data_IF_121180700297
#
_entry.id   IF_121180700297
#
_cell.length_a   1.000
_cell.length_b   1.000
_cell.length_c   1.000
_cell.angle_alpha   90.00
_cell.angle_beta   90.00
_cell.angle_gamma   90.00
#
_symmetry.space_group_name_H-M   'P 1'
#
loop_
_entity.id
_entity.type
_entity.pdbx_description
1 polymer ?
#
# COMPACT_ATOMS: atom_id res chain seq x y z
N UNK A 1 9.60 38.51 56.87
CA UNK A 1 8.46 38.43 55.91
C UNK A 1 8.82 37.32 54.87
N UNK A 2 9.57 36.54 55.26
CA UNK A 2 8.76 35.40 55.06
C UNK A 2 7.99 35.03 54.12
N UNK A 3 7.60 33.91 53.22
CA UNK A 3 6.51 33.57 52.48
C UNK A 3 7.13 33.11 50.95
N UNK A 4 8.03 32.09 50.97
CA UNK A 4 8.15 31.38 49.82
C UNK A 4 7.92 29.95 50.38
N UNK A 5 6.48 30.24 49.89
CA UNK A 5 5.17 28.72 50.14
C UNK A 5 5.72 27.85 48.57
N UNK A 6 5.99 26.73 48.73
CA UNK A 6 6.43 25.67 47.82
C UNK A 6 4.87 25.34 47.45
N UNK A 7 4.87 24.52 46.43
CA UNK A 7 3.77 23.53 46.43
C UNK A 7 4.16 22.12 45.63
N UNK A 8 4.99 21.05 46.06
CA UNK A 8 4.61 19.69 45.48
C UNK A 8 4.05 19.31 44.02
N UNK A 9 5.10 18.88 43.33
CA UNK A 9 4.96 18.10 42.26
C UNK A 9 4.11 17.40 42.69
N UNK A 10 2.72 17.25 42.43
CA UNK A 10 1.77 16.56 42.23
C UNK A 10 1.61 15.39 40.93
N UNK A 11 2.68 14.70 40.70
CA UNK A 11 2.38 13.33 39.94
C UNK A 11 0.93 12.36 40.19
N UNK A 12 0.04 13.30 38.95
CA UNK A 12 -0.84 11.77 38.41
C UNK A 12 -0.65 10.58 38.59
N UNK A 13 -0.44 9.68 39.59
CA UNK A 13 -0.15 8.14 39.39
C UNK A 13 -1.23 7.67 38.27
N UNK A 14 -0.79 7.72 37.07
CA UNK A 14 -1.98 6.92 36.03
C UNK A 14 -2.01 5.43 36.29
N UNK A 15 -3.59 5.51 37.15
CA UNK A 15 -3.50 3.62 37.56
C UNK A 15 -4.43 3.07 36.28
N UNK A 16 -3.09 2.32 35.88
CA UNK A 16 -3.16 1.76 34.15
C UNK A 16 -4.07 0.28 34.49
N UNK A 17 -5.52 0.37 34.77
CA UNK A 17 -6.05 -0.82 34.65
C UNK A 17 -5.56 -1.79 33.68
N UNK A 18 -4.90 -2.55 33.73
CA UNK A 18 -4.06 -3.63 33.02
C UNK A 18 -4.90 -5.02 33.90
N UNK A 19 -5.93 -5.30 33.10
CA UNK A 19 -6.75 -6.71 33.63
C UNK A 19 -5.58 -8.31 33.27
N UNK A 20 -4.91 -8.67 34.54
CA UNK A 20 -4.42 -9.65 33.99
C UNK A 20 -4.52 -11.13 33.00
N UNK A 21 -5.11 -11.01 31.86
CA UNK A 21 -5.49 -12.17 31.60
C UNK A 21 -4.09 -13.20 30.98
N UNK A 22 -3.34 -13.71 32.02
CA UNK A 22 -2.94 -15.66 31.56
C UNK A 22 -2.49 -15.79 32.94
N UNK A 23 -3.18 -16.79 33.93
CA UNK A 23 -2.95 -17.59 34.57
C UNK A 23 -3.56 -19.22 34.14
N UNK A 24 -3.88 -19.54 33.33
CA UNK A 24 -4.21 -21.19 32.84
C UNK A 24 -3.31 -22.48 32.47
N UNK A 25 -2.22 -21.83 31.94
CA UNK A 25 -1.47 -23.12 31.23
C UNK A 25 -0.11 -23.71 31.37
N UNK A 26 -0.60 -23.47 33.00
CA UNK A 26 0.77 -24.42 34.01
C UNK A 26 0.11 -25.72 34.71
N UNK A 27 -1.60 -26.54 35.01
CA UNK A 27 -2.06 -26.84 35.91
C UNK A 27 -2.91 -27.89 34.96
N UNK A 28 -3.13 -27.72 33.27
CA UNK A 28 -2.83 -28.50 32.74
C UNK A 28 -2.43 -29.91 32.49
N UNK A 29 -0.65 -29.50 32.18
CA UNK A 29 0.15 -31.11 32.27
C UNK A 29 0.47 -31.96 33.50
N UNK A 30 -0.17 -31.25 34.32
CA UNK A 30 0.52 -32.50 35.59
C UNK A 30 -0.63 -33.01 35.99
N UNK A 31 -1.95 -32.90 35.24
CA UNK A 31 -3.21 -33.47 36.06
C UNK A 31 -3.34 -34.69 34.85
N UNK A 32 -3.20 -34.48 33.56
CA UNK A 32 -2.67 -35.78 32.55
C UNK A 32 -1.89 -36.83 32.62
N UNK A 33 -0.48 -36.27 33.51
CA UNK A 33 0.57 -37.85 33.95
C UNK A 33 -0.01 -38.73 35.12
N UNK A 34 -1.30 -38.61 35.67
CA UNK A 34 -1.66 -39.11 37.01
C UNK A 34 -2.97 -40.05 36.19
N UNK A 35 -3.11 -40.10 35.34
CA UNK A 35 -4.52 -40.74 34.83
C UNK A 35 -4.29 -42.14 33.80
N UNK A 36 -3.10 -41.65 33.52
CA UNK A 36 -2.29 -42.91 32.24
C UNK A 36 -1.94 -43.63 33.12
N UNK A 37 -1.32 -43.95 34.23
CA UNK A 37 -0.84 -45.11 34.98
C UNK A 37 -1.55 -45.60 36.39
N UNK A 38 -2.72 -45.48 36.18
CA UNK A 38 -3.26 -46.97 37.22
C UNK A 38 -4.46 -47.47 36.44
N UNK A 39 -4.18 -48.63 36.21
CA UNK A 39 -4.97 -49.88 35.65
C UNK A 39 -4.34 -50.73 35.18
N UNK A 40 -3.26 -52.05 35.90
CA UNK A 40 -3.13 -52.84 35.85
C UNK A 40 -3.27 -53.96 37.43
N UNK A 41 -4.68 -54.67 37.61
CA UNK A 41 -4.87 -55.09 38.27
C UNK A 41 -5.54 -56.57 37.58
N UNK A 42 -4.91 -57.94 38.03
CA UNK A 42 -5.41 -59.09 38.12
C UNK A 42 -6.21 -59.22 38.86
N UNK A 43 -7.64 -60.47 38.21
CA UNK A 43 -8.43 -60.95 39.11
C UNK A 43 -8.61 -62.34 38.09
N UNK A 44 -7.94 -63.88 38.49
CA UNK A 44 -8.43 -64.71 38.02
C UNK A 44 -9.64 -65.20 39.15
N UNK A 45 -10.47 -66.05 38.52
CA UNK A 45 -11.54 -66.82 39.13
C UNK A 45 -12.76 -67.22 38.26
N UNK A 46 -13.25 -68.22 37.86
CA UNK A 46 -14.32 -68.78 36.96
C UNK A 46 -15.77 -68.78 37.45
N UNK A 47 -16.42 -68.83 36.48
CA UNK A 47 -17.73 -69.28 36.05
C UNK A 47 -19.17 -68.81 36.99
N UNK A 48 -19.84 -68.58 35.93
CA UNK A 48 -21.18 -68.49 36.23
C UNK A 48 -22.61 -67.40 35.71
N UNK A 49 -23.29 -67.73 34.80
CA UNK A 49 -24.46 -67.10 34.37
C UNK A 49 -24.81 -65.92 33.71
N UNK A 50 -25.60 -66.30 32.69
CA UNK A 50 -25.55 -64.89 31.87
C UNK A 50 -26.84 -64.33 32.34
N UNK A 51 -26.72 -63.02 32.60
CA UNK A 51 -27.73 -61.99 32.98
C UNK A 51 -27.34 -60.80 32.12
N UNK A 52 -27.60 -60.23 30.83
CA UNK A 52 -27.66 -59.28 30.35
C UNK A 52 -27.92 -58.12 31.20
N UNK A 53 -27.55 -57.11 32.84
CA UNK A 53 -28.13 -56.18 32.69
C UNK A 53 -26.91 -54.88 31.77
N UNK A 54 -28.44 -54.25 31.13
CA UNK A 54 -27.95 -53.50 30.50
C UNK A 54 -27.59 -52.16 31.48
N UNK A 55 -26.06 -52.03 31.36
CA UNK A 55 -25.32 -50.72 32.22
C UNK A 55 -25.73 -49.64 30.88
N UNK A 56 -26.56 -48.34 31.63
CA UNK A 56 -26.58 -47.23 30.61
C UNK A 56 -25.12 -46.80 30.80
N UNK A 57 -24.71 -46.92 28.73
CA UNK A 57 -23.43 -46.61 28.94
C UNK A 57 -23.30 -45.00 29.08
N UNK A 58 -22.32 -45.01 30.06
CA UNK A 58 -21.60 -43.89 30.49
C UNK A 58 -21.43 -42.48 29.41
N UNK A 59 -21.86 -41.28 30.23
CA UNK A 59 -21.43 -40.24 29.40
C UNK A 59 -20.84 -40.13 28.32
N UNK A 60 -19.67 -40.56 28.33
CA UNK A 60 -18.02 -40.79 27.81
C UNK A 60 -17.92 -41.72 26.85
N UNK A 61 -18.47 -43.39 26.85
CA UNK A 61 -18.62 -43.85 26.39
C UNK A 61 -19.31 -43.57 25.27
N UNK A 62 -20.81 -42.46 25.14
CA UNK A 62 -21.87 -42.03 24.34
C UNK A 62 -21.14 -40.75 23.82
N UNK A 63 -20.01 -39.80 24.23
CA UNK A 63 -19.54 -39.24 23.49
C UNK A 63 -18.63 -39.73 22.44
N UNK A 64 -17.69 -40.27 23.33
CA UNK A 64 -16.66 -41.40 22.34
C UNK A 64 -17.28 -41.97 21.06
N UNK A 65 -18.30 -42.61 21.05
CA UNK A 65 -19.04 -43.46 20.49
C UNK A 65 -19.55 -42.18 19.12
N UNK A 66 -20.17 -40.85 19.59
CA UNK A 66 -20.30 -39.93 19.02
C UNK A 66 -19.39 -39.42 18.37
N UNK A 67 -18.36 -38.70 19.18
CA UNK A 67 -16.98 -38.36 17.97
C UNK A 67 -16.92 -39.22 17.47
N UNK A 68 -16.58 -40.64 17.49
CA UNK A 68 -15.93 -41.28 16.11
C UNK A 68 -17.01 -41.71 15.14
N UNK A 69 -18.12 -41.51 15.47
CA UNK A 69 -18.98 -41.41 13.91
C UNK A 69 -18.65 -40.23 13.64
N UNK A 70 -18.87 -39.07 14.30
CA UNK A 70 -18.53 -37.52 13.69
C UNK A 70 -17.50 -37.74 13.09
N UNK A 71 -15.88 -37.91 13.68
CA UNK A 71 -14.76 -38.19 13.17
C UNK A 71 -14.82 -39.20 11.40
N UNK A 72 -15.82 -39.96 11.87
CA UNK A 72 -15.77 -40.54 10.48
C UNK A 72 -16.23 -39.89 9.25
N UNK A 73 -17.91 -39.37 9.54
CA UNK A 73 -18.55 -38.84 8.22
C UNK A 73 -17.47 -37.57 8.00
N UNK A 74 -16.78 -36.84 8.20
CA UNK A 74 -15.66 -35.52 7.79
C UNK A 74 -14.78 -36.27 7.42
N UNK A 75 -14.49 -37.62 7.11
CA UNK A 75 -13.50 -38.38 7.19
C UNK A 75 -13.78 -38.69 5.59
N UNK A 76 -15.04 -39.03 5.58
CA UNK A 76 -15.98 -39.30 4.07
C UNK A 76 -16.33 -38.59 3.20
N UNK A 77 -16.84 -37.14 3.92
CA UNK A 77 -16.60 -36.34 3.63
C UNK A 77 -15.66 -35.34 2.37
N UNK A 78 -14.49 -35.84 3.48
CA UNK A 78 -13.38 -35.04 2.83
C UNK A 78 -12.86 -36.36 1.77
N UNK A 79 -12.84 -37.54 1.76
CA UNK A 79 -12.87 -38.52 0.56
C UNK A 79 -13.30 -38.40 -0.73
N UNK A 80 -15.22 -37.63 -0.76
CA UNK A 80 -15.50 -37.49 -1.89
C UNK A 80 -15.23 -35.96 -2.07
N UNK A 81 -15.14 -35.03 -1.28
CA UNK A 81 -14.24 -33.87 -1.83
C UNK A 81 -13.11 -33.92 -2.51
N UNK A 82 -11.95 -34.81 -2.35
CA UNK A 82 -11.12 -35.59 -3.06
C UNK A 82 -11.75 -35.77 -4.37
N UNK A 83 -12.56 -37.07 -4.34
CA UNK A 83 -12.58 -37.12 -5.60
C UNK A 83 -13.64 -36.56 -6.81
N UNK A 84 -14.77 -35.56 -6.39
CA UNK A 84 -15.26 -34.46 -7.03
C UNK A 84 -14.19 -33.30 -7.88
N UNK A 85 -12.95 -33.35 -6.52
CA UNK A 85 -11.91 -32.11 -7.23
C UNK A 85 -10.88 -33.32 -8.56
N UNK A 86 -10.68 -34.11 -7.92
CA UNK A 86 -10.17 -35.25 -9.11
C UNK A 86 -11.10 -35.18 -10.40
N UNK A 87 -12.53 -35.32 -10.46
CA UNK A 87 -13.18 -35.41 -11.39
C UNK A 87 -13.62 -34.03 -12.30
N UNK A 88 -13.75 -33.25 -11.53
CA UNK A 88 -13.25 -31.40 -12.43
C UNK A 88 -12.32 -30.73 -11.57
N UNK A 89 -11.58 -30.90 -11.71
CA UNK A 89 -10.16 -30.14 -11.39
C UNK A 89 -10.60 -28.54 -11.62
N UNK A 90 -11.13 -28.19 -12.81
CA UNK A 90 -11.43 -26.62 -13.14
C UNK A 90 -12.33 -25.85 -12.14
N UNK A 91 -12.80 -26.65 -11.37
CA UNK A 91 -14.61 -26.00 -10.50
C UNK A 91 -13.34 -26.29 -9.18
N UNK A 92 -12.26 -27.56 -8.87
CA UNK A 92 -11.80 -27.33 -7.66
C UNK A 92 -10.75 -26.10 -7.32
N UNK A 93 -10.27 -26.24 -8.49
CA UNK A 93 -8.83 -24.73 -8.30
C UNK A 93 -10.14 -23.43 -8.20
N UNK A 94 -10.92 -22.93 -9.26
CA UNK A 94 -11.86 -22.10 -8.40
C UNK A 94 -12.65 -21.94 -7.08
N UNK A 95 -12.53 -23.48 -6.47
CA UNK A 95 -13.46 -23.32 -4.83
C UNK A 95 -12.07 -22.83 -4.07
N UNK A 96 -11.05 -23.79 -4.65
CA UNK A 96 -10.04 -23.11 -3.36
C UNK A 96 -9.47 -21.87 -3.88
N UNK A 97 -9.14 -21.53 -4.90
CA UNK A 97 -8.67 -20.25 -5.38
C UNK A 97 -10.01 -18.91 -4.82
N UNK A 98 -11.19 -19.04 -4.42
CA UNK A 98 -11.92 -18.19 -3.81
C UNK A 98 -11.88 -18.71 -2.49
N UNK A 99 -11.67 -19.24 -1.74
CA UNK A 99 -11.45 -19.69 -0.12
C UNK A 99 -10.17 -19.22 -0.14
N UNK A 100 -8.80 -19.61 -0.56
CA UNK A 100 -7.82 -18.91 -0.17
C UNK A 100 -7.82 -17.60 -0.67
N UNK A 101 -8.48 -17.48 -1.78
CA UNK A 101 -8.36 -15.34 -2.27
C UNK A 101 -8.80 -14.91 -0.14
N UNK A 102 -10.50 -15.63 -0.49
CA UNK A 102 -11.01 -14.37 1.06
C UNK A 102 -10.37 -14.95 2.15
N UNK A 103 -9.33 -15.73 2.36
CA UNK A 103 -8.59 -15.99 3.41
C UNK A 103 -7.92 -15.16 3.74
N UNK A 104 -7.23 -15.14 2.54
CA UNK A 104 -5.88 -13.95 2.09
C UNK A 104 -6.44 -12.68 2.07
N UNK A 105 -7.72 -12.13 1.71
CA UNK A 105 -7.88 -10.89 2.34
C UNK A 105 -8.64 -10.18 3.30
N UNK A 106 -9.29 -11.64 4.13
CA UNK A 106 -9.42 -11.82 5.74
C UNK A 106 -8.41 -11.01 6.55
N UNK A 107 -7.09 -12.13 6.51
CA UNK A 107 -5.59 -12.12 6.90
C UNK A 107 -4.99 -10.77 6.20
N UNK A 108 -5.13 -10.10 5.29
CA UNK A 108 -4.70 -8.28 4.69
C UNK A 108 -5.43 -7.41 4.87
N UNK A 109 -6.42 -7.47 5.87
CA UNK A 109 -7.66 -6.44 5.87
C UNK A 109 -7.21 -5.67 6.76
N UNK A 110 -7.00 -4.29 6.72
CA UNK A 110 -6.05 -3.08 7.30
C UNK A 110 -6.73 -3.09 8.17
N UNK A 111 -5.99 -2.72 9.46
CA UNK A 111 -6.64 -2.09 10.75
C UNK A 111 -6.82 -0.53 11.01
N UNK A 112 -7.34 -0.15 11.80
CA UNK A 112 -7.38 1.26 12.14
C UNK A 112 -6.16 1.74 12.41
N UNK A 113 -5.20 1.13 13.03
CA UNK A 113 -3.60 1.73 12.83
C UNK A 113 -3.03 1.72 11.75
N UNK A 114 -3.25 0.70 11.06
CA UNK A 114 -2.46 0.55 9.91
C UNK A 114 -3.30 2.08 8.79
N UNK A 115 -4.34 2.37 9.32
CA UNK A 115 -4.63 3.60 8.13
C UNK A 115 -3.97 4.68 9.03
N UNK A 116 -3.95 5.19 10.25
CA UNK A 116 -3.29 5.92 10.91
C UNK A 116 -1.53 6.43 11.16
N UNK A 117 -1.15 4.96 10.37
CA UNK A 117 0.08 4.92 10.05
C UNK A 117 0.42 5.51 8.53
N UNK A 118 -0.18 4.65 7.77
CA UNK A 118 -0.36 5.34 6.48
C UNK A 118 -0.92 7.15 5.90
N UNK A 119 -1.49 7.22 7.38
CA UNK A 119 -1.93 8.74 7.02
C UNK A 119 -0.67 10.15 7.75
N UNK A 120 0.14 9.32 8.48
CA UNK A 120 0.74 10.17 9.11
C UNK A 120 2.13 10.18 8.41
N UNK A 121 2.42 8.53 7.69
CA UNK A 121 3.59 8.48 7.03
C UNK A 121 3.52 9.33 5.47
N UNK A 122 1.94 9.38 4.69
CA UNK A 122 2.21 10.19 3.46
C UNK A 122 2.11 11.87 3.97
N UNK A 123 1.59 12.30 5.22
CA UNK A 123 1.77 13.71 5.87
C UNK A 123 2.86 14.06 6.01
N UNK A 124 4.10 13.12 6.36
CA UNK A 124 5.41 13.14 6.70
C UNK A 124 5.96 13.48 4.81
N UNK A 125 5.76 12.66 4.04
CA UNK A 125 5.71 12.48 2.75
C UNK A 125 5.92 14.30 2.00
N UNK A 126 3.95 14.51 2.31
CA UNK A 126 4.15 15.91 1.77
C UNK A 126 5.09 17.44 2.70
N UNK A 127 4.92 16.83 3.61
CA UNK A 127 5.91 17.91 4.79
C UNK A 127 7.57 18.13 3.97
N UNK A 128 7.71 17.43 3.38
CA UNK A 128 9.22 17.19 2.78
C UNK A 128 9.24 18.30 1.39
N UNK A 129 8.18 17.91 0.47
CA UNK A 129 7.71 19.30 -0.63
C UNK A 129 7.23 20.97 0.07
N UNK A 130 8.25 21.53 -1.26
CA UNK A 130 7.68 23.06 -1.22
C UNK A 130 6.60 22.91 -1.92
N UNK A 131 5.86 24.27 -0.84
CA UNK A 131 4.54 24.66 -1.29
C UNK A 131 3.68 25.19 -2.19
N UNK A 132 4.75 25.03 -3.47
CA UNK A 132 4.91 25.09 -4.86
C UNK A 132 4.86 24.36 -5.74
N UNK A 133 5.47 22.98 -5.43
CA UNK A 133 5.55 21.91 -5.74
C UNK A 133 4.67 21.01 -5.35
N UNK A 134 3.84 21.00 -4.31
CA UNK A 134 2.95 20.18 -3.64
C UNK A 134 1.63 20.38 -4.86
N UNK A 135 0.72 19.05 -4.57
CA UNK A 135 -0.59 19.02 -5.50
C UNK A 135 -1.25 19.28 -4.69
N UNK A 136 -2.18 20.37 -4.36
CA UNK A 136 -3.07 21.28 -3.72
C UNK A 136 -4.45 20.17 -3.32
N UNK A 137 -4.62 19.41 -4.24
CA UNK A 137 -5.61 18.03 -3.82
C UNK A 137 -5.51 17.50 -3.08
N UNK A 138 -4.38 16.79 -2.97
CA UNK A 138 -3.70 15.53 -2.24
C UNK A 138 -3.53 16.24 -0.38
N UNK A 139 -2.82 17.84 -1.02
CA UNK A 139 -2.81 18.07 0.34
C UNK A 139 -3.69 18.72 1.17
N UNK A 140 -5.45 19.10 0.62
CA UNK A 140 -6.62 19.61 0.87
C UNK A 140 -7.19 17.95 1.58
N UNK A 141 -6.84 17.07 0.85
CA UNK A 141 -7.61 16.02 0.99
C UNK A 141 -7.02 15.35 2.39
N UNK A 142 -5.46 15.66 2.89
CA UNK A 142 -4.52 15.17 3.92
C UNK A 142 -4.98 16.27 5.20
N UNK A 143 -5.01 17.29 4.72
CA UNK A 143 -5.78 18.44 5.71
C UNK A 143 -6.95 17.99 6.45
N UNK A 144 -7.79 17.46 5.29
CA UNK A 144 -9.25 17.35 5.65
C UNK A 144 -9.59 15.75 6.50
N UNK A 145 -8.29 15.11 6.07
CA UNK A 145 -8.25 13.68 7.15
C UNK A 145 -7.73 13.91 8.61
N UNK A 146 -6.32 15.02 8.69
CA UNK A 146 -5.86 15.00 9.68
C UNK A 146 -6.64 16.30 10.77
N UNK A 147 -7.62 16.72 10.33
CA UNK A 147 -8.41 17.80 10.90
C UNK A 147 -10.01 16.62 11.34
N UNK A 148 -10.39 15.98 10.73
CA UNK A 148 -11.75 15.21 10.80
C UNK A 148 -10.95 13.66 12.11
N UNK A 149 -9.37 13.82 12.23
CA UNK A 149 -8.57 12.83 12.92
C UNK A 149 -9.13 13.87 14.81
N UNK A 150 -8.25 14.86 14.43
CA UNK A 150 -8.22 15.83 15.53
C UNK A 150 -9.03 16.10 16.49
N UNK A 151 -10.95 16.08 15.64
CA UNK A 151 -12.04 15.66 16.58
C UNK A 151 -12.36 14.51 16.75
N UNK A 152 -11.91 13.24 16.73
CA UNK A 152 -12.34 12.44 16.65
C UNK A 152 -13.49 11.75 15.85
N UNK A 153 -13.72 12.40 14.93
CA UNK A 153 -14.53 12.10 13.74
C UNK A 153 -14.29 11.12 12.71
N UNK A 154 -13.18 10.40 12.66
CA UNK A 154 -12.80 9.54 11.83
C UNK A 154 -13.40 8.21 12.34
N UNK A 155 -13.78 7.25 11.29
CA UNK A 155 -14.39 5.66 12.15
C UNK A 155 -13.89 4.64 11.15
N UNK A 156 -13.38 3.80 11.47
CA UNK A 156 -12.79 2.77 10.73
C UNK A 156 -14.21 1.51 11.35
N UNK A 157 -14.37 0.76 10.09
CA UNK A 157 -14.89 -0.91 10.05
C UNK A 157 -14.83 -1.75 9.62
N UNK A 158 -14.30 -2.88 10.27
CA UNK A 158 -13.33 -4.01 9.48
C UNK A 158 -14.84 -5.01 9.01
N UNK A 159 -14.97 -5.29 7.83
CA UNK A 159 -16.05 -5.91 6.75
C UNK A 159 -15.81 -7.85 6.60
N UNK A 160 -14.31 -7.79 7.41
CA UNK A 160 -13.45 -9.43 7.31
C UNK A 160 -12.57 -9.15 5.93
N UNK A 161 -13.38 -9.19 4.75
CA UNK A 161 -12.51 -9.08 3.79
C UNK A 161 -12.06 -7.81 2.67
N UNK A 162 -12.55 -6.65 3.67
CA UNK A 162 -11.92 -5.18 3.96
C UNK A 162 -12.31 -4.26 4.51
N UNK A 163 -11.94 -2.85 4.54
CA UNK A 163 -11.82 -2.16 5.30
C UNK A 163 -12.26 -1.18 5.16
N UNK A 164 -13.30 -0.14 5.76
CA UNK A 164 -13.90 0.54 5.44
C UNK A 164 -13.20 2.07 6.71
N UNK A 165 -13.05 3.34 5.88
CA UNK A 165 -12.92 4.47 6.43
C UNK A 165 -13.90 5.90 6.45
N UNK A 166 -14.98 5.85 7.19
CA UNK A 166 -15.78 6.52 6.94
C UNK A 166 -15.92 7.93 8.06
N UNK A 167 -16.20 8.86 7.68
CA UNK A 167 -17.27 9.88 8.11
C UNK A 167 -17.79 10.06 9.53
N UNK A 168 -17.76 10.02 10.92
CA UNK A 168 -18.91 10.31 11.61
C UNK A 168 -19.43 12.32 12.05
N UNK A 169 -20.80 12.11 12.13
CA UNK A 169 -20.81 13.33 12.67
C UNK A 169 -20.52 13.91 13.73
N UNK A 170 -20.27 13.08 14.73
CA UNK A 170 -19.94 14.08 16.31
C UNK A 170 -18.60 12.88 16.42
N UNK A 171 -18.11 13.27 17.45
CA UNK A 171 -17.13 12.37 18.26
C UNK A 171 -17.73 11.11 18.84
N UNK A 172 -16.73 10.19 18.84
CA UNK A 172 -17.32 8.57 19.66
C UNK A 172 -18.02 9.41 21.61
N UNK A 173 -17.23 9.96 21.99
CA UNK A 173 -17.61 10.53 24.06
C UNK A 173 -18.37 12.11 23.48
N UNK A 174 -19.05 12.58 22.71
CA UNK A 174 -20.08 13.46 22.42
C UNK A 174 -21.14 12.57 22.94
N UNK A 175 -21.87 13.16 24.21
CA UNK A 175 -22.74 12.62 24.71
C UNK A 175 -23.98 13.92 24.29
N UNK A 176 -23.78 14.78 23.56
CA UNK A 176 -25.06 15.83 23.54
C UNK A 176 -26.23 15.10 22.42
N UNK A 177 -27.53 15.71 22.95
CA UNK A 177 -28.46 14.84 22.25
C UNK A 177 -28.94 14.75 20.81
N UNK A 178 -28.47 15.87 20.31
CA UNK A 178 -27.67 16.32 18.91
C UNK A 178 -27.42 14.94 17.96
N UNK A 179 -26.33 14.08 18.59
CA UNK A 179 -25.37 13.39 18.60
C UNK A 179 -26.00 11.78 18.43
N UNK A 180 -27.08 11.88 19.98
CA UNK A 180 -27.55 10.45 20.42
C UNK A 180 -28.89 9.83 19.65
N UNK A 181 -29.91 10.94 19.38
CA UNK A 181 -30.97 11.04 19.05
C UNK A 181 -31.30 10.28 17.65
N UNK A 182 -31.45 9.02 17.62
CA UNK A 182 -31.84 8.27 16.30
C UNK A 182 -32.15 8.79 15.44
N UNK A 183 -33.37 9.43 15.09
CA UNK A 183 -33.81 10.23 14.18
C UNK A 183 -33.17 11.56 13.53
N UNK A 184 -32.17 11.78 14.19
CA UNK A 184 -31.23 12.72 13.58
C UNK A 184 -29.72 11.78 12.99
N UNK A 185 -29.84 10.95 13.06
CA UNK A 185 -28.57 9.66 12.64
C UNK A 185 -28.89 10.33 11.02
N UNK A 186 -27.39 9.85 10.51
CA UNK A 186 -27.61 9.89 8.90
C UNK A 186 -27.95 8.63 8.24
N UNK A 187 -28.70 8.75 7.65
CA UNK A 187 -30.01 7.61 6.94
C UNK A 187 -28.63 6.74 5.85
N UNK A 188 -28.73 5.29 5.71
CA UNK A 188 -28.33 4.76 4.75
C UNK A 188 -27.83 4.93 3.62
N UNK A 189 -29.00 5.48 3.23
CA UNK A 189 -28.69 6.18 1.61
C UNK A 189 -27.82 7.52 1.28
N UNK A 190 -27.63 7.82 2.56
CA UNK A 190 -25.84 9.04 2.98
C UNK A 190 -24.54 8.59 3.04
N UNK A 191 -24.61 6.96 3.46
CA UNK A 191 -23.62 6.71 4.20
C UNK A 191 -22.53 6.66 2.87
N UNK A 192 -22.81 5.99 1.77
CA UNK A 192 -21.54 6.24 0.23
C UNK A 192 -21.59 7.36 0.30
N UNK A 193 -21.46 8.58 0.45
CA UNK A 193 -20.75 10.17 0.35
C UNK A 193 -20.21 9.98 1.60
N UNK A 194 -20.10 9.82 2.90
CA UNK A 194 -19.33 9.76 4.32
C UNK A 194 -18.18 8.83 4.16
N UNK A 195 -17.99 8.00 3.07
CA UNK A 195 -16.94 6.85 2.81
C UNK A 195 -15.59 7.91 2.38
N UNK A 196 -14.75 7.78 3.20
CA UNK A 196 -13.08 8.62 3.17
C UNK A 196 -11.99 7.58 1.90
N UNK A 197 -12.12 6.67 2.70
CA UNK A 197 -11.24 5.23 1.93
C UNK A 197 -11.43 4.31 2.21
N UNK A 198 -11.20 2.96 1.42
CA UNK A 198 -11.53 2.05 1.13
C UNK A 198 -10.19 0.83 1.52
N UNK A 199 -10.06 0.06 2.32
CA UNK A 199 -8.47 -0.96 3.14
C UNK A 199 -8.90 -2.08 2.36
N UNK A 200 -8.19 -2.56 1.35
CA UNK A 200 -8.49 -3.80 0.38
C UNK A 200 -6.57 -4.66 -0.07
N UNK A 201 -6.83 -5.65 0.57
CA UNK A 201 -5.70 -6.39 0.46
C UNK A 201 -4.14 -5.28 0.83
N UNK A 202 -4.23 -5.16 2.32
CA UNK A 202 -2.80 -4.93 3.19
C UNK A 202 -2.64 -2.80 2.92
N UNK A 203 -3.58 -2.53 1.14
CA UNK A 203 -3.73 -1.55 1.34
C UNK A 203 -4.53 -0.30 1.46
N UNK A 204 -4.07 1.20 1.62
CA UNK A 204 -5.43 1.91 1.44
C UNK A 204 -5.96 2.48 0.32
N UNK A 205 -6.83 2.78 -0.71
CA UNK A 205 -6.51 2.76 -1.88
C UNK A 205 -6.62 3.83 -2.12
N UNK A 206 -7.62 4.32 -1.82
CA UNK A 206 -7.71 6.34 -1.90
C UNK A 206 -6.69 6.95 -1.49
N UNK A 207 -6.09 7.18 -0.01
CA UNK A 207 -5.01 7.51 0.54
C UNK A 207 -3.70 7.53 -0.60
N UNK A 208 -3.49 6.52 -1.28
CA UNK A 208 -2.73 5.98 -1.68
C UNK A 208 -2.43 6.21 -3.14
N UNK A 209 -3.51 6.68 -3.20
CA UNK A 209 -4.42 6.90 -5.30
C UNK A 209 -3.96 8.26 -5.36
N UNK A 210 -4.37 9.25 -3.96
CA UNK A 210 -4.06 10.29 -3.75
C UNK A 210 -2.66 11.28 -3.41
N UNK A 211 -2.29 10.12 -3.18
CA UNK A 211 -0.58 10.33 -2.62
C UNK A 211 0.26 10.13 -3.70
N UNK A 212 -0.32 9.15 -5.02
CA UNK A 212 0.65 8.71 -6.13
C UNK A 212 1.49 9.91 -6.59
N UNK A 213 0.78 11.16 -7.01
CA UNK A 213 1.42 12.46 -8.15
C UNK A 213 1.63 13.51 -7.05
N UNK A 214 1.89 13.36 -5.58
CA UNK A 214 1.61 14.43 -4.66
C UNK A 214 2.84 15.58 -5.07
N UNK A 215 3.35 15.35 -6.00
CA UNK A 215 4.75 16.25 -5.72
C UNK A 215 4.33 16.84 -7.31
N UNK A 216 3.63 16.76 -7.69
CA UNK A 216 2.99 17.47 -9.09
C UNK A 216 2.14 18.31 -9.11
N UNK A 217 2.29 19.67 -9.31
CA UNK A 217 1.68 21.08 -9.04
C UNK A 217 0.97 21.17 -10.71
N UNK A 218 -0.12 20.91 -11.19
CA UNK A 218 -0.80 21.11 -12.36
C UNK A 218 -0.80 22.64 -12.55
N UNK A 219 -1.19 23.17 -11.83
CA UNK A 219 -1.52 24.63 -11.61
C UNK A 219 -0.29 25.34 -11.84
N UNK A 220 1.11 25.03 -11.64
CA UNK A 220 2.18 25.72 -12.42
C UNK A 220 2.34 25.55 -13.95
N UNK A 221 1.56 24.27 -14.37
CA UNK A 221 1.88 23.95 -16.02
C UNK A 221 0.87 24.16 -16.88
N UNK A 222 -0.16 25.33 -16.54
CA UNK A 222 -1.31 26.30 -17.23
C UNK A 222 -1.19 26.98 -18.57
N UNK A 223 0.20 27.47 -18.07
CA UNK A 223 0.24 28.20 -19.24
C UNK A 223 0.70 27.70 -20.64
N UNK A 224 1.12 26.15 -20.07
CA UNK A 224 1.73 25.59 -21.51
C UNK A 224 0.17 24.87 -22.57
N UNK A 225 0.40 24.65 -23.69
CA UNK A 225 -0.49 24.05 -24.71
C UNK A 225 -0.66 22.71 -24.27
N UNK A 226 -2.00 22.40 -24.78
CA UNK A 226 -2.72 21.40 -24.28
C UNK A 226 -1.48 19.73 -24.20
N UNK A 227 -0.73 19.99 -25.32
CA UNK A 227 -0.13 18.76 -26.00
C UNK A 227 1.30 18.66 -24.67
N UNK A 228 1.76 19.78 -24.07
CA UNK A 228 2.96 19.37 -23.49
C UNK A 228 2.69 19.40 -21.50
N UNK A 229 1.59 19.94 -21.30
CA UNK A 229 0.28 19.19 -20.42
C UNK A 229 0.03 17.79 -20.03
N UNK A 230 0.47 16.88 -20.67
CA UNK A 230 -0.07 15.81 -21.15
C UNK A 230 1.43 14.50 -21.10
N UNK A 231 2.43 13.87 -19.90
CA UNK A 231 3.18 13.08 -19.54
C UNK A 231 3.04 11.83 -20.20
N UNK A 232 3.16 10.99 -21.18
CA UNK A 232 3.14 9.71 -21.16
C UNK A 232 3.88 9.28 -20.63
N UNK A 233 3.66 7.86 -19.92
CA UNK A 233 4.56 6.72 -19.25
C UNK A 233 6.24 6.67 -19.96
N UNK A 234 6.12 6.34 -21.25
CA UNK A 234 7.24 6.55 -21.97
C UNK A 234 8.42 7.68 -21.71
N UNK A 235 7.63 8.92 -21.89
CA UNK A 235 8.56 9.89 -21.54
C UNK A 235 9.32 10.35 -20.11
N UNK A 236 8.38 9.37 -19.15
CA UNK A 236 9.42 9.44 -17.88
C UNK A 236 11.07 8.27 -18.06
N UNK A 237 10.85 7.72 -18.61
CA UNK A 237 12.09 6.48 -18.82
C UNK A 237 13.05 7.26 -19.74
N UNK A 238 14.28 7.67 -19.41
CA UNK A 238 15.30 8.30 -19.46
C UNK A 238 16.19 7.71 -20.81
N UNK A 239 15.83 6.48 -21.08
CA UNK A 239 16.97 5.47 -21.67
C UNK A 239 16.85 6.30 -23.38
N UNK A 240 15.63 6.77 -23.40
CA UNK A 240 15.40 6.84 -25.39
C UNK A 240 16.28 8.19 -24.92
N UNK A 241 16.38 9.15 -24.26
CA UNK A 241 16.85 10.45 -24.13
C UNK A 241 18.28 10.45 -23.98
N UNK A 242 18.85 9.85 -23.53
CA UNK A 242 20.23 9.61 -23.04
C UNK A 242 20.82 8.59 -24.76
N UNK A 243 19.83 8.48 -25.28
CA UNK A 243 20.40 7.40 -26.35
C UNK A 243 20.15 8.35 -27.48
N UNK A 244 19.40 9.41 -27.66
CA UNK A 244 19.37 11.13 -28.50
C UNK A 244 20.51 11.07 -27.84
N UNK A 245 20.99 11.76 -27.01
CA UNK A 245 21.98 12.46 -26.54
C UNK A 245 23.67 11.84 -26.72
N UNK A 246 24.04 11.13 -26.99
CA UNK A 246 24.79 9.94 -27.16
C UNK A 246 24.99 10.41 -29.06
N UNK A 247 23.84 10.49 -29.77
CA UNK A 247 23.66 10.63 -31.48
C UNK A 247 24.70 11.61 -31.38
N UNK A 248 24.24 13.09 -30.65
CA UNK A 248 24.65 14.01 -30.91
C UNK A 248 26.34 14.19 -31.09
N UNK A 249 27.10 13.21 -30.73
CA UNK A 249 28.29 13.03 -30.49
C UNK A 249 29.11 11.95 -31.86
N UNK A 250 28.29 11.60 -32.14
CA UNK A 250 28.64 10.99 -33.56
C UNK A 250 29.31 12.12 -34.33
N UNK A 251 30.59 11.30 -35.47
CA UNK A 251 31.13 12.20 -35.98
C UNK A 251 30.07 12.81 -37.47
N UNK A 252 30.04 13.96 -37.68
CA UNK A 252 29.56 14.06 -39.33
C UNK A 252 30.30 13.86 -40.09
N UNK A 253 29.63 12.39 -41.22
CA UNK A 253 30.71 12.16 -42.32
C UNK A 253 29.98 12.68 -43.56
N UNK A 254 31.29 13.41 -43.76
CA UNK A 254 30.86 14.65 -45.22
C UNK A 254 31.69 13.35 -46.50
N UNK A 255 30.86 13.76 -47.28
CA UNK A 255 31.05 12.78 -48.60
C UNK A 255 32.01 12.94 -49.11
N UNK A 256 32.86 12.50 -50.17
CA UNK A 256 34.25 13.01 -51.03
C UNK A 256 33.42 14.40 -51.94
N UNK A 257 32.46 14.08 -52.48
CA UNK A 257 31.84 15.50 -53.24
C UNK A 257 31.77 16.56 -52.66
N UNK A 258 31.25 16.50 -51.43
CA UNK A 258 31.27 17.34 -50.42
C UNK A 258 32.82 17.88 -49.77
N UNK A 259 33.84 16.79 -49.46
CA UNK A 259 34.99 18.00 -49.28
C UNK A 259 36.08 18.40 -50.44
N UNK A 260 35.46 17.55 -51.66
CA UNK A 260 36.19 17.95 -52.83
C UNK A 260 35.70 19.79 -53.02
N UNK A 261 34.19 19.70 -53.16
CA UNK A 261 33.38 21.00 -53.28
C UNK A 261 34.11 22.37 -52.18
N UNK A 262 34.28 21.74 -51.25
CA UNK A 262 34.93 23.06 -50.11
C UNK A 262 36.05 23.39 -50.49
N UNK A 263 36.64 22.26 -51.04
CA UNK A 263 38.25 22.97 -51.22
C UNK A 263 38.49 23.02 -52.69
N UNK A 264 37.58 22.98 -53.49
CA UNK A 264 36.92 23.97 -55.01
C UNK A 264 37.21 25.00 -54.47
N UNK A 265 36.15 25.55 -53.72
CA UNK A 265 35.46 26.87 -53.45
C UNK A 265 36.86 27.57 -52.41
N UNK A 266 37.81 26.60 -51.34
CA UNK A 266 39.06 27.16 -51.02
C UNK A 266 40.30 27.56 -51.74
N UNK A 267 40.11 26.63 -52.73
CA UNK A 267 41.12 27.30 -54.04
C UNK A 267 40.54 28.58 -54.75
N UNK A 268 39.16 28.30 -55.06
CA UNK A 268 39.11 29.76 -55.79
C UNK A 268 39.13 31.02 -54.91
N UNK A 269 38.93 31.19 -53.93
CA UNK A 269 39.04 32.41 -53.03
C UNK A 269 40.60 32.48 -52.55
N UNK A 270 41.64 31.53 -52.77
CA UNK A 270 42.83 31.91 -52.22
C UNK A 270 43.34 32.58 -54.50
N UNK A 271 42.68 32.11 -55.50
CA UNK A 271 43.32 32.58 -56.55
C UNK A 271 42.55 34.10 -56.48
N UNK A 272 41.13 34.42 -56.31
CA UNK A 272 41.19 35.85 -56.36
C UNK A 272 41.90 36.95 -55.27
N UNK A 273 41.70 36.04 -54.15
CA UNK A 273 42.81 36.76 -53.14
C UNK A 273 44.20 37.01 -53.74
N UNK A 274 44.58 36.48 -53.80
CA UNK A 274 45.92 36.70 -55.20
C UNK A 274 46.21 37.18 -56.67
N UNK A 275 44.73 37.17 -57.15
CA UNK A 275 45.18 38.37 -58.02
C UNK A 275 44.33 39.33 -57.84
N UNK A 276 43.77 40.30 -56.65
CA UNK A 276 43.67 41.17 -55.80
C UNK A 276 44.67 41.96 -55.71
N UNK A 277 45.92 40.85 -54.73
CA UNK A 277 47.15 41.50 -54.42
C UNK A 277 48.14 41.75 -55.66
N UNK A 278 47.98 41.02 -56.68
CA UNK A 278 48.99 41.32 -58.14
C UNK A 278 48.15 42.53 -58.63
N UNK A 279 47.06 43.33 -58.43
CA UNK A 279 46.20 43.92 -58.76
C UNK A 279 47.09 45.18 -57.87
N UNK A 280 46.86 45.15 -56.76
CA UNK A 280 47.52 46.27 -55.95
C UNK A 280 48.59 46.70 -55.99
N UNK A 281 49.49 45.88 -56.47
CA UNK A 281 51.12 45.71 -56.53
C UNK A 281 51.42 46.29 -57.94
N UNK A 282 50.76 45.56 -58.69
CA UNK A 282 50.78 46.72 -60.44
C UNK A 282 49.98 47.69 -60.26
N UNK A 283 49.24 47.99 -59.30
CA UNK A 283 48.72 49.43 -59.03
C UNK A 283 50.28 50.61 -58.63
N UNK A 284 50.91 50.08 -57.92
CA UNK A 284 51.25 50.45 -56.92
C UNK A 284 53.00 50.78 -57.76
N UNK A 285 52.91 50.17 -58.60
CA UNK A 285 54.04 50.06 -59.89
C UNK A 285 53.97 51.31 -60.74
N UNK A 286 52.84 51.17 -61.02
CA UNK A 286 52.10 52.18 -62.20
C UNK A 286 52.28 53.81 -61.31
N UNK A 287 51.95 53.81 -60.41
CA UNK A 287 51.84 54.92 -59.47
C UNK A 287 53.48 55.47 -59.45
N UNK A 288 54.70 54.76 -59.12
CA UNK A 288 55.81 54.26 -59.15
C UNK A 288 56.31 55.10 -60.53
N UNK A 289 56.13 54.77 -61.49
CA UNK A 289 56.63 55.49 -63.03
C UNK A 289 55.68 56.33 -63.51
N UNK A 290 54.71 57.20 -62.66
CA UNK A 290 53.93 58.18 -63.14
C UNK A 290 54.36 59.60 -62.88
N UNK A 291 55.63 58.53 -61.28
CA UNK A 291 56.33 59.84 -60.23
C UNK A 291 57.90 60.24 -60.41
N UNK A 292 57.91 59.28 -61.86
CA UNK A 292 59.54 59.93 -62.66
C UNK A 292 59.74 60.86 -63.67
#
# INVERSE_FOLDING_TARGET
MHGIYSPAFFIPTLCVSTRPRNRRETMVTAALKRFWSGGHGEAGGEAGGATTVAVKPGLWTRLSTWAGALLRDYAEACGDAAAAARARPGRAALYVGLLGGAAACCALAPSEAAFEEALLDASGSLLLLAPATRNRHSEAFLQRLLWLRGRGRLRHVNLGFCSLVYEAPFDAQASLYQARCRYLQPRWVDFPGRILDVGFVGRWWILQNRMHDCDINDDEFLHLPAHLRVVAPHQLHSEANERLFEEKYKPIILTDDQVDQALWEEQVLQKERKDRLALSEADSLVQSDVSR
#
